data_IF_252027793237
#
_entry.id   IF_252027793237
#
_cell.length_a   1.000
_cell.length_b   1.000
_cell.length_c   1.000
_cell.angle_alpha   90.00
_cell.angle_beta   90.00
_cell.angle_gamma   90.00
#
_symmetry.space_group_name_H-M   'P 1'
#
loop_
_entity.id
_entity.type
_entity.pdbx_description
1 polymer ?
#
# COMPACT_ATOMS: atom_id res chain seq x y z
N UNK A 1 -3.08 -14.55 25.70
CA UNK A 1 -3.31 -14.08 27.16
C UNK A 1 -2.16 -14.07 28.33
N UNK A 2 -1.38 -14.89 28.18
CA UNK A 2 0.01 -14.81 28.79
C UNK A 2 0.71 -13.46 28.96
N UNK A 3 0.82 -12.47 27.85
CA UNK A 3 2.02 -11.65 27.96
C UNK A 3 1.59 -10.78 28.19
N UNK A 4 -0.07 -10.63 28.36
CA UNK A 4 -0.92 -9.16 28.71
C UNK A 4 -0.93 -9.56 30.70
N UNK A 5 -1.01 -10.29 30.71
CA UNK A 5 -0.96 -11.22 32.18
C UNK A 5 0.01 -10.48 33.14
N UNK A 6 1.35 -10.85 31.91
CA UNK A 6 2.78 -10.96 32.62
C UNK A 6 2.55 -9.28 33.15
N UNK A 7 2.57 -8.27 31.98
CA UNK A 7 3.04 -7.15 32.05
C UNK A 7 1.54 -5.85 32.90
N UNK A 8 0.06 -6.91 33.04
CA UNK A 8 -0.86 -6.59 33.94
C UNK A 8 -0.19 -6.24 35.97
N UNK A 9 0.32 -7.54 35.91
CA UNK A 9 0.69 -7.28 37.73
C UNK A 9 -0.48 -8.39 38.08
N UNK A 10 -0.99 -7.60 39.61
CA UNK A 10 -1.45 -8.68 40.24
C UNK A 10 -3.10 -8.04 39.32
N UNK A 11 -3.37 -7.71 38.52
CA UNK A 11 -4.83 -7.76 37.57
C UNK A 11 -5.48 -8.90 37.23
N UNK A 12 -6.02 -9.42 38.07
CA UNK A 12 -7.24 -10.12 37.22
C UNK A 12 -7.66 -10.00 36.12
N UNK A 13 -6.97 -10.25 34.29
CA UNK A 13 -6.97 -10.17 33.10
C UNK A 13 -8.07 -11.50 32.91
N UNK A 14 -9.66 -10.73 32.25
CA UNK A 14 -10.43 -11.94 32.02
C UNK A 14 -9.56 -12.71 30.67
N UNK A 15 -10.73 -13.72 30.30
CA UNK A 15 -10.48 -14.08 29.25
C UNK A 15 -11.17 -13.43 27.60
N UNK A 16 -10.56 -13.14 26.32
CA UNK A 16 -11.56 -12.33 25.08
C UNK A 16 -12.83 -13.04 25.02
N UNK A 17 -13.69 -12.20 25.03
CA UNK A 17 -14.94 -12.92 24.74
C UNK A 17 -14.75 -12.85 22.93
N UNK A 18 -14.14 -12.20 22.35
CA UNK A 18 -14.02 -12.37 21.22
C UNK A 18 -12.70 -11.85 20.11
N UNK A 19 -11.90 -12.44 19.31
CA UNK A 19 -11.00 -12.17 18.95
C UNK A 19 -10.80 -11.99 17.35
N UNK A 20 -10.17 -11.24 16.88
CA UNK A 20 -9.81 -10.63 15.29
C UNK A 20 -9.07 -10.69 14.79
N UNK A 21 -7.67 -11.52 14.11
CA UNK A 21 -6.79 -11.94 13.76
C UNK A 21 -6.42 -11.35 12.31
N UNK A 22 -5.49 -10.53 11.96
CA UNK A 22 -5.30 -10.12 10.24
C UNK A 22 -4.58 -11.32 9.87
N UNK A 23 -4.60 -11.63 8.64
CA UNK A 23 -3.42 -12.39 7.83
C UNK A 23 -3.11 -11.70 6.70
N UNK A 24 -2.56 -10.59 6.52
CA UNK A 24 -2.26 -9.77 5.57
C UNK A 24 -1.63 -10.26 4.57
N UNK A 25 -0.33 -11.83 5.06
CA UNK A 25 0.45 -12.21 4.10
C UNK A 25 -0.23 -13.15 3.11
N UNK A 26 -1.35 -13.85 3.72
CA UNK A 26 -1.80 -14.67 3.32
C UNK A 26 -3.30 -14.42 2.21
N UNK A 27 -3.38 -13.28 2.28
CA UNK A 27 -4.93 -12.68 1.83
C UNK A 27 -4.31 -12.46 0.58
N UNK A 28 -5.26 -12.92 -0.18
CA UNK A 28 -4.70 -13.09 -2.07
C UNK A 28 -4.86 -11.76 -2.16
N UNK A 29 -5.60 -11.03 -1.71
CA UNK A 29 -5.69 -9.25 -2.53
C UNK A 29 -4.48 -7.97 -1.85
N UNK A 30 -3.75 -9.21 -0.95
CA UNK A 30 -3.15 -7.55 -0.47
C UNK A 30 -1.82 -8.17 -0.27
N UNK A 31 -1.51 -9.41 -0.12
CA UNK A 31 -0.17 -10.37 -0.26
C UNK A 31 0.85 -9.90 0.68
N UNK A 32 0.43 -9.15 1.55
CA UNK A 32 1.25 -8.55 2.36
C UNK A 32 0.81 -7.30 3.18
N UNK A 33 1.48 -6.73 4.35
CA UNK A 33 0.84 -5.00 4.90
C UNK A 33 1.36 -4.13 4.04
N UNK A 34 2.42 -3.74 3.99
CA UNK A 34 2.98 -2.33 3.49
C UNK A 34 4.52 -2.40 2.82
N UNK A 35 4.64 -1.77 1.71
CA UNK A 35 6.00 -1.71 0.75
C UNK A 35 7.25 -1.32 2.27
N UNK A 36 7.96 -1.58 1.68
CA UNK A 36 9.47 -1.27 2.74
C UNK A 36 10.85 -1.35 1.64
N UNK A 37 11.89 -0.59 1.80
CA UNK A 37 12.75 -0.57 0.65
C UNK A 37 13.82 -1.64 1.80
N UNK A 38 14.21 -2.69 0.97
CA UNK A 38 14.87 -4.23 1.49
C UNK A 38 16.56 -3.80 1.03
N UNK A 39 17.29 -4.32 1.79
CA UNK A 39 18.89 -4.70 1.64
C UNK A 39 19.14 -4.05 0.19
N UNK A 40 18.30 -4.51 -1.14
CA UNK A 40 18.48 -4.42 -2.27
C UNK A 40 17.97 -2.86 -3.04
N UNK A 41 17.49 -2.18 -2.36
CA UNK A 41 16.80 -0.63 -2.57
C UNK A 41 17.73 0.06 -2.83
N UNK A 42 19.22 -0.07 -2.61
CA UNK A 42 20.51 0.73 -2.87
C UNK A 42 20.94 1.06 -4.46
N UNK A 43 20.44 -0.62 -4.79
CA UNK A 43 20.91 -1.14 -6.36
C UNK A 43 19.47 -0.63 -6.99
N UNK A 44 18.78 -0.02 -6.87
CA UNK A 44 17.28 0.48 -7.69
C UNK A 44 16.76 1.67 -6.96
N UNK A 45 17.55 2.62 -6.87
CA UNK A 45 16.94 4.01 -6.46
C UNK A 45 15.92 4.53 -6.75
N UNK A 46 15.71 4.03 -8.11
CA UNK A 46 14.34 4.63 -8.98
C UNK A 46 13.04 3.71 -9.04
N UNK A 47 13.60 2.23 -7.70
CA UNK A 47 12.50 1.20 -8.31
C UNK A 47 10.94 1.67 -8.04
N UNK A 48 10.86 2.86 -7.04
CA UNK A 48 9.32 3.29 -6.66
C UNK A 48 9.41 4.03 -7.86
N UNK A 49 9.86 5.34 -8.48
CA UNK A 49 9.72 6.36 -8.99
C UNK A 49 9.25 5.56 -10.41
N UNK A 50 10.06 4.41 -11.17
CA UNK A 50 9.75 3.12 -11.68
C UNK A 50 8.31 2.98 -12.01
N UNK A 51 8.10 2.73 -10.71
CA UNK A 51 7.02 1.54 -9.99
C UNK A 51 5.56 3.01 -10.75
N UNK A 52 5.75 3.75 -10.53
CA UNK A 52 4.71 4.82 -10.50
C UNK A 52 4.53 5.67 -12.18
N UNK A 53 5.38 5.10 -12.54
CA UNK A 53 5.37 5.51 -14.41
C UNK A 53 4.05 4.89 -15.33
N UNK A 54 3.55 5.84 -15.58
CA UNK A 54 2.52 4.94 -16.91
C UNK A 54 2.84 4.16 -17.76
N UNK A 55 2.07 3.11 -18.56
CA UNK A 55 2.71 2.38 -19.83
C UNK A 55 1.77 3.79 -20.42
N UNK A 56 2.73 3.86 -21.74
CA UNK A 56 2.39 4.54 -22.96
C UNK A 56 1.95 3.56 -24.11
N UNK A 57 1.01 4.12 -25.24
CA UNK A 57 0.97 3.38 -26.22
C UNK A 57 2.11 3.65 -27.49
N UNK A 58 2.67 3.67 -28.47
CA UNK A 58 2.81 3.96 -29.86
C UNK A 58 3.32 5.70 -30.40
N UNK A 59 1.68 6.10 -29.94
CA UNK A 59 1.90 7.63 -30.00
C UNK A 59 2.01 7.93 -28.87
N UNK A 60 2.99 7.88 -27.82
CA UNK A 60 3.52 8.73 -26.78
C UNK A 60 1.90 8.23 -25.44
N UNK A 61 1.10 8.47 -25.82
CA UNK A 61 -0.35 8.93 -24.84
C UNK A 61 -0.44 7.65 -23.56
N UNK A 62 -0.20 7.89 -22.34
CA UNK A 62 -0.67 7.52 -21.64
C UNK A 62 -1.76 6.26 -21.53
N UNK A 63 -1.84 5.01 -21.05
CA UNK A 63 -3.06 4.42 -21.15
C UNK A 63 -3.02 3.67 -20.19
N UNK A 64 -2.29 3.46 -19.00
CA UNK A 64 -2.27 2.86 -17.93
C UNK A 64 -1.63 3.71 -16.74
N UNK A 65 -2.02 3.51 -16.02
CA UNK A 65 -1.47 4.64 -14.56
C UNK A 65 -1.63 4.23 -13.45
N UNK A 66 -0.74 4.11 -12.71
CA UNK A 66 -0.13 3.53 -11.46
C UNK A 66 -0.10 4.13 -10.68
N UNK A 67 -1.20 3.83 -9.46
CA UNK A 67 -1.08 4.35 -8.23
C UNK A 67 -1.12 3.50 -7.13
N UNK A 68 -1.00 4.06 -5.21
CA UNK A 68 -1.04 3.16 -4.32
C UNK A 68 0.51 3.80 -3.46
N UNK A 69 0.44 3.33 -2.26
CA UNK A 69 1.77 3.64 -1.32
C UNK A 69 3.30 3.70 -2.06
N UNK A 70 2.88 2.29 -2.57
CA UNK A 70 4.26 1.59 -3.35
C UNK A 70 5.39 2.80 -4.14
N UNK A 71 4.31 3.72 -4.94
CA UNK A 71 4.38 4.63 -5.93
C UNK A 71 5.32 6.22 -5.43
N UNK A 72 5.01 6.65 -4.05
CA UNK A 72 5.81 7.39 -3.62
C UNK A 72 7.43 7.29 -3.17
N UNK A 73 7.93 7.67 -3.38
CA UNK A 73 9.33 8.08 -3.45
C UNK A 73 9.58 8.38 -1.38
N UNK A 74 8.41 9.09 -0.96
CA UNK A 74 8.77 9.41 0.05
C UNK A 74 7.72 9.16 1.35
N UNK A 75 6.48 9.29 0.68
CA UNK A 75 5.17 8.75 1.56
C UNK A 75 4.64 7.08 2.04
N UNK A 76 5.98 6.19 0.84
CA UNK A 76 5.41 4.76 1.22
C UNK A 76 5.86 4.42 2.54
N UNK A 77 4.77 3.19 2.44
CA UNK A 77 4.19 2.32 3.64
C UNK A 77 2.85 3.41 4.78
N UNK A 78 2.90 4.63 4.32
CA UNK A 78 1.65 5.15 4.92
C UNK A 78 0.45 5.14 4.23
N UNK A 79 -0.64 5.44 4.80
CA UNK A 79 -2.11 5.91 3.86
C UNK A 79 -1.46 7.54 3.43
N UNK A 80 -1.37 7.80 2.48
CA UNK A 80 -0.91 8.90 1.42
C UNK A 80 -1.63 8.92 0.22
N UNK A 81 -2.58 8.77 -0.46
CA UNK A 81 -3.05 9.42 -1.54
C UNK A 81 -4.04 10.96 -1.44
N UNK A 82 -2.55 11.69 -1.83
CA UNK A 82 -2.98 13.40 -1.48
C UNK A 82 -4.80 13.32 -2.62
N UNK A 83 -5.02 14.64 -2.41
CA UNK A 83 -5.99 15.38 -2.82
C UNK A 83 -5.84 15.54 -3.93
N UNK A 84 -4.56 15.89 -4.60
CA UNK A 84 -3.71 16.35 -5.70
C UNK A 84 -4.07 14.96 -6.59
N UNK A 85 -3.77 13.85 -6.55
CA UNK A 85 -4.09 12.66 -7.35
C UNK A 85 -5.15 12.67 -7.93
N UNK A 86 -6.70 12.66 -6.80
CA UNK A 86 -7.79 12.83 -7.02
C UNK A 86 -8.51 13.76 -8.15
N UNK A 87 -8.00 15.03 -8.30
CA UNK A 87 -8.27 15.78 -9.47
C UNK A 87 -7.05 15.49 -10.63
N UNK A 88 -6.29 15.07 -10.97
CA UNK A 88 -5.95 14.20 -12.10
C UNK A 88 -6.95 13.37 -12.57
N UNK A 89 -7.45 12.90 -11.90
CA UNK A 89 -8.73 11.71 -12.46
C UNK A 89 -9.93 12.21 -13.38
N UNK A 90 -10.15 13.77 -12.86
CA UNK A 90 -11.52 14.17 -13.13
C UNK A 90 -11.06 14.77 -14.70
N UNK A 91 -10.00 14.27 -15.23
CA UNK A 91 -9.37 15.27 -16.22
C UNK A 91 -9.05 14.17 -17.20
N UNK A 92 -9.00 12.82 -16.55
CA UNK A 92 -8.99 11.50 -17.60
C UNK A 92 -10.10 11.24 -18.95
N UNK A 93 -9.00 11.23 -20.31
CA UNK A 93 -9.69 10.93 -21.42
C UNK A 93 -10.43 9.15 -21.57
N UNK A 94 -11.42 9.47 -22.21
CA UNK A 94 -12.46 7.83 -21.63
C UNK A 94 -11.63 6.64 -22.02
N UNK A 95 -10.21 6.89 -22.46
CA UNK A 95 -9.24 5.34 -23.14
C UNK A 95 -8.73 5.39 -21.99
N UNK A 96 -8.38 6.07 -20.70
CA UNK A 96 -7.19 5.85 -19.72
C UNK A 96 -8.05 4.95 -18.99
N UNK A 97 -6.93 3.78 -18.05
CA UNK A 97 -7.18 2.32 -17.29
C UNK A 97 -6.46 3.04 -16.43
N UNK A 98 -6.84 3.04 -15.17
CA UNK A 98 -6.20 3.16 -13.43
C UNK A 98 -6.06 1.99 -12.94
N UNK A 99 -4.83 1.37 -12.39
CA UNK A 99 -4.62 0.57 -11.75
C UNK A 99 -4.49 1.03 -10.33
N UNK A 100 -5.55 0.83 -9.30
CA UNK A 100 -5.56 1.33 -8.00
C UNK A 100 -5.20 -0.21 -6.85
N UNK A 101 -4.24 -0.57 -6.35
CA UNK A 101 -4.36 -1.71 -6.03
C UNK A 101 -5.26 -1.33 -4.50
N UNK A 102 -6.48 -2.31 -4.78
CA UNK A 102 -7.47 -1.93 -3.32
C UNK A 102 -7.15 -2.61 -2.07
N UNK A 103 -6.48 -2.14 -1.56
CA UNK A 103 -6.12 -2.69 -0.55
C UNK A 103 -7.08 -1.37 1.00
N UNK A 104 -7.52 -1.95 1.18
CA UNK A 104 -8.89 -1.31 2.48
C UNK A 104 -8.74 -2.94 3.71
#
# INVERSE_FOLDING_TARGET
MAVIRQFMGDVAVPDPIEMIRSSWYSNPFTRGSYSYDNTLAPQFPNARKDLGKPLIDAAGQPRVLFAGEATDPTHFSTRAITLEERQLYQLAPANLYMYKSLTD
#
